data_IF_295010333636
#
_entry.id   IF_295010333636
#
_cell.length_a   1.000
_cell.length_b   1.000
_cell.length_c   1.000
_cell.angle_alpha   90.00
_cell.angle_beta   90.00
_cell.angle_gamma   90.00
#
_symmetry.space_group_name_H-M   'P 1'
#
loop_
_entity.id
_entity.type
_entity.pdbx_description
1 polymer ?
#
# COMPACT_ATOMS: atom_id res chain seq x y z
N UNK A 1 21.53 -4.70 -24.49
CA UNK A 1 20.94 -3.70 -25.16
C UNK A 1 19.55 -3.60 -25.24
N UNK A 2 18.51 -3.62 -24.68
CA UNK A 2 16.96 -3.43 -24.71
C UNK A 2 16.36 -2.91 -23.48
N UNK A 3 16.98 -2.15 -22.32
CA UNK A 3 16.33 -1.72 -21.65
C UNK A 3 15.73 -0.48 -22.13
N UNK A 4 16.28 0.29 -22.85
CA UNK A 4 15.83 1.36 -23.48
C UNK A 4 14.51 1.26 -24.27
N UNK A 5 14.20 0.78 -25.00
CA UNK A 5 12.83 0.21 -25.59
C UNK A 5 11.78 -0.49 -24.98
N UNK A 6 12.19 -1.10 -23.80
CA UNK A 6 11.07 -1.48 -22.64
C UNK A 6 10.39 0.10 -21.66
N UNK A 7 11.48 0.97 -21.46
CA UNK A 7 11.20 1.86 -20.83
C UNK A 7 10.19 2.92 -21.49
N UNK A 8 10.25 2.88 -22.70
CA UNK A 8 10.14 3.99 -23.81
C UNK A 8 8.40 3.32 -24.09
N UNK A 9 8.34 2.15 -24.16
CA UNK A 9 7.28 1.59 -24.02
C UNK A 9 5.65 1.85 -22.69
N UNK A 10 6.59 1.42 -21.34
CA UNK A 10 5.87 1.85 -20.45
C UNK A 10 5.74 3.60 -20.44
N UNK A 11 6.36 4.15 -20.41
CA UNK A 11 6.27 5.67 -20.29
C UNK A 11 5.32 6.26 -21.58
N UNK A 12 5.12 5.82 -22.89
CA UNK A 12 4.06 6.14 -23.68
C UNK A 12 2.84 5.40 -23.01
N UNK A 13 2.31 4.13 -22.93
CA UNK A 13 1.27 3.71 -22.21
C UNK A 13 0.71 4.68 -20.93
N UNK A 14 1.56 5.01 -19.94
CA UNK A 14 1.45 6.08 -18.79
C UNK A 14 1.05 7.79 -18.92
N UNK A 15 2.03 7.85 -20.31
CA UNK A 15 1.93 9.50 -20.38
C UNK A 15 0.37 9.74 -21.34
N UNK A 16 -0.06 8.75 -21.89
CA UNK A 16 -1.39 8.80 -22.09
C UNK A 16 -2.86 9.15 -21.43
N UNK A 17 -2.76 9.09 -19.87
CA UNK A 17 -3.17 9.98 -18.52
C UNK A 17 -2.90 10.76 -18.47
N UNK A 18 -1.96 11.51 -18.63
CA UNK A 18 -1.29 13.06 -17.96
C UNK A 18 -2.21 14.04 -18.05
N UNK A 19 -3.35 14.27 -20.14
CA UNK A 19 -4.43 15.38 -19.40
C UNK A 19 -5.97 14.98 -19.29
N UNK A 20 -5.87 13.46 -17.61
CA UNK A 20 -7.16 13.05 -17.20
C UNK A 20 -7.04 14.77 -16.53
N UNK A 21 -9.02 15.11 -15.94
CA UNK A 21 -9.30 15.91 -15.09
C UNK A 21 -10.30 15.51 -14.60
N UNK A 22 -11.06 16.10 -13.34
CA UNK A 22 -12.16 16.21 -13.08
C UNK A 22 -13.17 16.09 -13.46
N UNK A 23 -13.21 17.06 -14.96
CA UNK A 23 -14.60 16.97 -15.78
C UNK A 23 -14.61 16.08 -16.50
N UNK A 24 -13.23 14.99 -16.81
CA UNK A 24 -13.66 13.78 -17.47
C UNK A 24 -14.80 12.84 -17.19
N UNK A 25 -15.07 11.80 -17.90
CA UNK A 25 -16.57 10.40 -17.96
C UNK A 25 -16.03 10.12 -16.57
N UNK A 26 -17.41 9.85 -16.16
CA UNK A 26 -17.18 8.94 -14.82
C UNK A 26 -16.68 7.82 -15.36
N UNK A 27 -16.90 7.16 -16.63
CA UNK A 27 -16.31 5.93 -17.01
C UNK A 27 -14.77 6.22 -17.74
N UNK A 28 -14.32 7.00 -18.24
CA UNK A 28 -13.13 7.49 -18.73
C UNK A 28 -12.21 6.98 -17.42
N UNK A 29 -12.53 8.02 -16.46
CA UNK A 29 -11.74 7.95 -14.90
C UNK A 29 -11.59 6.45 -14.64
N UNK A 30 -12.27 5.77 -14.29
CA UNK A 30 -12.35 4.45 -13.98
C UNK A 30 -11.52 3.85 -14.79
N UNK A 31 -11.71 3.52 -16.25
CA UNK A 31 -11.18 2.59 -17.19
C UNK A 31 -9.49 3.20 -16.72
N UNK A 32 -9.26 4.50 -16.63
CA UNK A 32 -7.87 4.85 -16.46
C UNK A 32 -7.04 4.44 -15.45
N UNK A 33 -7.84 4.54 -14.23
CA UNK A 33 -6.95 4.21 -13.04
C UNK A 33 -6.89 2.52 -13.26
N UNK A 34 -7.99 1.82 -13.97
CA UNK A 34 -7.68 0.28 -13.61
C UNK A 34 -6.80 0.29 -14.47
N UNK A 35 -6.46 0.80 -15.29
CA UNK A 35 -4.97 -0.05 -16.60
C UNK A 35 -4.12 0.92 -16.06
N UNK A 36 -4.00 1.85 -15.54
CA UNK A 36 -2.68 2.90 -15.04
C UNK A 36 -2.09 1.26 -13.57
N UNK A 37 -3.21 0.77 -12.97
CA UNK A 37 -2.87 -0.08 -11.94
C UNK A 37 -2.52 -0.88 -12.66
N UNK A 38 -3.21 -2.00 -13.44
CA UNK A 38 -2.58 -3.11 -14.46
C UNK A 38 -0.90 -2.81 -14.92
N UNK A 39 -0.49 -1.25 -15.28
CA UNK A 39 0.55 -0.92 -15.73
C UNK A 39 1.57 -1.22 -14.74
N UNK A 40 1.14 -0.92 -13.23
CA UNK A 40 2.59 -0.97 -12.46
C UNK A 40 3.46 -1.92 -12.38
N UNK A 41 2.50 -3.07 -12.32
CA UNK A 41 3.97 -3.71 -11.93
C UNK A 41 4.89 -3.64 -13.40
N UNK A 42 4.74 -3.43 -14.53
CA UNK A 42 5.94 -3.03 -15.58
C UNK A 42 6.36 -1.78 -15.62
N UNK A 43 6.19 -1.24 -14.61
CA UNK A 43 6.92 0.59 -13.91
C UNK A 43 7.69 -0.20 -13.16
N UNK A 44 7.10 -0.83 -12.21
CA UNK A 44 8.30 -1.44 -10.72
C UNK A 44 9.06 -2.13 -11.44
N UNK A 45 8.87 -3.84 -12.49
CA UNK A 45 9.94 -4.11 -13.62
C UNK A 45 11.22 -3.24 -14.02
N UNK A 46 10.60 -2.72 -14.84
CA UNK A 46 11.37 -1.23 -15.73
C UNK A 46 12.47 -0.21 -14.64
N UNK A 47 11.79 0.18 -13.56
CA UNK A 47 12.65 0.35 -12.16
C UNK A 47 13.80 -0.10 -12.15
N UNK A 48 13.38 -1.62 -11.29
CA UNK A 48 14.70 -3.22 -11.18
C UNK A 48 15.33 -2.85 -12.28
N UNK A 49 14.77 -2.57 -13.48
CA UNK A 49 15.90 -3.15 -14.89
C UNK A 49 17.09 -1.92 -15.64
N UNK A 50 16.21 -0.81 -15.07
CA UNK A 50 16.97 0.31 -15.03
C UNK A 50 18.29 0.43 -15.15
N UNK A 51 19.19 0.79 -15.98
CA UNK A 51 20.90 1.21 -16.03
C UNK A 51 21.57 1.93 -16.23
N UNK A 52 20.83 3.37 -16.28
CA UNK A 52 21.04 4.63 -15.94
C UNK A 52 20.37 5.23 -14.82
N UNK A 53 20.70 6.37 -14.26
CA UNK A 53 19.73 7.41 -13.35
C UNK A 53 18.86 8.18 -14.01
N UNK A 54 19.38 8.72 -15.57
CA UNK A 54 18.20 9.23 -16.23
C UNK A 54 16.41 8.39 -16.28
N UNK A 55 16.88 7.44 -17.00
CA UNK A 55 16.12 6.17 -16.92
C UNK A 55 15.55 6.22 -15.67
N UNK A 56 15.67 6.06 -14.54
CA UNK A 56 15.20 5.58 -13.25
C UNK A 56 14.45 7.25 -12.79
N UNK A 57 15.27 8.29 -13.45
CA UNK A 57 14.63 9.64 -13.18
C UNK A 57 12.77 9.75 -13.36
N UNK A 58 13.22 9.91 -15.06
CA UNK A 58 12.13 9.22 -15.84
C UNK A 58 10.88 8.59 -15.67
N UNK A 59 11.41 7.79 -15.07
CA UNK A 59 10.16 6.32 -14.80
C UNK A 59 9.32 6.81 -13.23
N UNK A 60 9.61 7.16 -12.63
CA UNK A 60 9.85 8.32 -11.47
C UNK A 60 8.86 9.63 -11.90
N UNK A 61 8.73 10.14 -12.60
CA UNK A 61 7.57 10.95 -12.89
C UNK A 61 6.14 10.21 -12.87
N UNK A 62 6.14 8.81 -13.89
CA UNK A 62 4.83 8.38 -13.57
C UNK A 62 3.92 8.07 -12.25
N UNK A 63 4.87 8.44 -11.71
CA UNK A 63 3.92 8.47 -10.46
C UNK A 63 2.97 9.25 -10.19
N UNK A 64 3.66 10.89 -10.97
CA UNK A 64 2.53 11.85 -10.52
C UNK A 64 1.19 11.45 -11.36
N UNK A 65 1.39 10.99 -12.53
CA UNK A 65 0.49 10.29 -13.65
C UNK A 65 -0.72 9.57 -12.29
N UNK A 66 -0.21 8.58 -11.64
CA UNK A 66 -0.98 7.70 -10.85
C UNK A 66 -1.34 8.35 -9.46
N UNK A 67 -0.56 9.53 -9.00
CA UNK A 67 -1.53 10.05 -8.21
C UNK A 67 -2.24 10.98 -8.19
N UNK A 68 -2.07 11.63 -9.89
CA UNK A 68 -3.32 12.62 -10.22
C UNK A 68 -4.57 11.98 -10.44
N UNK A 69 -4.71 11.06 -11.20
CA UNK A 69 -5.71 10.10 -11.66
C UNK A 69 -6.53 9.71 -10.13
N UNK A 70 -5.74 8.81 -9.33
CA UNK A 70 -5.92 8.45 -7.75
C UNK A 70 -6.71 9.67 -7.08
N UNK A 71 -6.49 11.14 -7.45
CA UNK A 71 -6.86 12.18 -6.40
C UNK A 71 -8.22 12.73 -7.47
N UNK A 72 -8.18 12.53 -8.64
CA UNK A 72 -9.46 12.75 -9.31
C UNK A 72 -10.26 11.73 -8.81
N UNK A 73 -10.08 10.29 -8.62
CA UNK A 73 -10.75 9.16 -8.01
C UNK A 73 -11.32 9.75 -6.89
N UNK A 74 -10.60 10.15 -5.93
CA UNK A 74 -10.98 10.37 -4.85
C UNK A 74 -11.98 11.23 -4.26
N UNK A 75 -11.74 12.56 -5.22
CA UNK A 75 -12.56 13.55 -5.06
C UNK A 75 -13.93 13.41 -5.75
N UNK A 76 -14.35 12.05 -6.31
CA UNK A 76 -15.55 11.73 -7.24
C UNK A 76 -16.36 11.08 -6.25
N UNK A 77 -17.66 10.90 -6.26
CA UNK A 77 -18.41 9.76 -5.43
C UNK A 77 -18.24 8.43 -6.04
N UNK A 78 -17.22 7.90 -6.81
CA UNK A 78 -17.12 6.93 -7.04
C UNK A 78 -17.07 5.61 -6.15
N UNK A 79 -16.46 6.44 -4.70
CA UNK A 79 -16.73 4.69 -3.45
C UNK A 79 -17.85 4.61 -3.19
N UNK A 80 -18.53 6.11 -3.16
CA UNK A 80 -19.95 5.53 -2.34
C UNK A 80 -20.75 5.27 -3.43
N UNK A 81 -20.56 4.56 -4.61
CA UNK A 81 -21.69 3.98 -5.17
C UNK A 81 -21.34 2.68 -6.39
N UNK A 82 -19.73 2.20 -6.47
CA UNK A 82 -18.92 1.39 -7.04
C UNK A 82 -17.85 0.87 -5.57
N UNK A 83 -18.17 -0.24 -5.31
CA UNK A 83 -17.53 -1.16 -4.16
C UNK A 83 -16.78 -1.94 -4.83
N UNK A 84 -17.23 -2.33 -5.92
CA UNK A 84 -16.09 -3.23 -7.18
C UNK A 84 -14.66 -2.54 -7.44
N UNK A 85 -15.20 -1.14 -7.81
CA UNK A 85 -13.66 -0.42 -8.26
C UNK A 85 -12.81 -0.52 -6.54
N UNK A 86 -13.46 -0.20 -5.23
CA UNK A 86 -12.70 0.39 -4.78
C UNK A 86 -11.80 -1.04 -4.17
N UNK A 87 -12.61 -2.35 -4.02
CA UNK A 87 -11.58 -3.34 -3.91
C UNK A 87 -10.67 -4.10 -5.20
N UNK A 88 -11.11 -3.37 -6.08
CA UNK A 88 -10.27 -3.71 -7.32
C UNK A 88 -8.71 -3.02 -7.01
N UNK A 89 -9.01 -1.71 -6.64
CA UNK A 89 -7.82 -0.48 -6.40
C UNK A 89 -6.72 -1.05 -5.06
N UNK A 90 -7.56 -1.49 -4.29
CA UNK A 90 -6.98 -1.94 -3.16
C UNK A 90 -6.59 -3.09 -2.99
N UNK A 91 -6.72 -4.21 -3.85
CA UNK A 91 -6.01 -5.63 -4.13
C UNK A 91 -5.11 -5.75 -5.04
N UNK A 92 -5.39 -4.97 -5.88
CA UNK A 92 -4.28 -4.46 -7.27
C UNK A 92 -3.24 -3.64 -6.60
N UNK A 93 -3.23 -2.37 -5.27
CA UNK A 93 -2.27 -2.08 -5.02
C UNK A 93 -1.29 -2.72 -4.06
N UNK A 94 -2.42 -3.76 -3.50
CA UNK A 94 -1.99 -5.11 -1.98
C UNK A 94 -1.23 -5.66 -3.03
N UNK A 95 -1.55 -6.47 -3.49
CA UNK A 95 -0.99 -7.76 -4.72
C UNK A 95 0.97 -6.77 -5.45
N UNK A 96 0.80 -5.61 -5.33
CA UNK A 96 2.11 -4.77 -6.31
C UNK A 96 2.84 -4.72 -4.62
N UNK A 97 2.70 -4.71 -3.28
CA UNK A 97 3.11 -4.62 -2.19
C UNK A 97 3.55 -5.97 -1.83
N UNK A 98 3.25 -7.14 -1.93
CA UNK A 98 3.01 -8.34 -1.57
C UNK A 98 4.25 -8.72 -2.28
N UNK A 99 4.66 -8.46 -3.72
CA UNK A 99 5.76 -8.29 -4.94
C UNK A 99 7.35 -7.93 -4.55
N UNK A 100 6.76 -6.62 -3.22
CA UNK A 100 7.96 -5.86 -2.96
C UNK A 100 7.84 -5.57 -1.83
N UNK A 101 8.02 -6.72 -0.84
CA UNK A 101 7.73 -6.96 0.76
C UNK A 101 9.01 -7.30 1.62
N UNK A 102 9.91 -7.02 0.37
CA UNK A 102 11.48 -6.52 0.60
C UNK A 102 11.73 -5.31 1.21
N UNK A 103 11.11 -4.54 0.50
CA UNK A 103 11.40 -3.14 1.29
C UNK A 103 11.07 -2.40 2.58
N UNK A 104 10.07 -3.67 3.34
CA UNK A 104 9.54 -3.43 4.57
C UNK A 104 11.13 -4.23 5.30
N UNK A 105 12.25 -4.65 4.70
CA UNK A 105 12.99 -5.13 5.69
C UNK A 105 14.48 -4.94 5.32
N UNK A 106 14.90 -4.15 4.34
CA UNK A 106 15.89 -3.05 3.89
C UNK A 106 16.42 -1.93 4.71
N UNK A 107 17.54 -1.90 4.80
CA UNK A 107 18.00 -1.39 5.49
C UNK A 107 19.12 -0.46 4.72
N UNK A 108 19.86 -1.03 3.80
CA UNK A 108 20.62 -0.65 2.68
C UNK A 108 19.59 0.34 1.53
N UNK A 109 19.87 1.49 1.28
CA UNK A 109 19.51 2.61 0.47
C UNK A 109 20.35 2.32 -0.96
N UNK A 110 20.12 1.83 -1.90
CA UNK A 110 20.32 2.04 -3.21
C UNK A 110 19.74 2.93 -3.81
N UNK A 111 19.97 3.80 -5.12
CA UNK A 111 19.37 4.71 -5.68
C UNK A 111 17.76 4.15 -6.30
N UNK A 112 17.94 3.13 -6.78
CA UNK A 112 17.03 2.21 -6.97
C UNK A 112 16.07 1.87 -6.20
N UNK A 113 16.71 1.05 -4.80
CA UNK A 113 15.75 1.24 -3.47
C UNK A 113 15.08 2.64 -3.15
N UNK A 114 15.59 3.55 -3.01
CA UNK A 114 14.65 4.56 -3.06
C UNK A 114 13.92 5.05 -4.24
N UNK A 115 13.59 4.24 -5.44
CA UNK A 115 12.55 4.37 -6.49
C UNK A 115 11.62 3.90 -6.17
N UNK A 116 11.92 2.42 -5.62
CA UNK A 116 11.12 1.42 -5.57
C UNK A 116 10.14 1.97 -3.72
N UNK A 117 10.99 2.55 -3.12
CA UNK A 117 10.47 2.26 -1.65
C UNK A 117 9.14 3.85 -1.99
N UNK A 118 10.02 4.81 -2.93
CA UNK A 118 9.20 5.51 -2.93
C UNK A 118 7.52 5.31 -3.67
N UNK A 119 7.61 4.53 -4.54
CA UNK A 119 6.37 3.41 -5.35
C UNK A 119 5.37 2.66 -3.82
N UNK A 120 6.02 1.99 -3.41
CA UNK A 120 5.55 1.14 -2.03
C UNK A 120 5.07 2.24 -1.29
N UNK A 121 5.76 3.53 -0.85
CA UNK A 121 5.02 4.54 -0.17
C UNK A 121 3.93 4.99 -0.41
N UNK A 122 3.63 5.09 -2.24
CA UNK A 122 2.61 5.42 -2.66
C UNK A 122 1.54 4.75 -2.91
N UNK A 123 1.76 3.19 -2.84
CA UNK A 123 0.83 2.56 -2.60
C UNK A 123 0.34 2.63 -1.42
N UNK A 124 1.03 2.12 -0.28
CA UNK A 124 0.67 2.71 1.04
C UNK A 124 -0.39 3.26 1.01
N UNK A 125 0.14 4.98 1.02
CA UNK A 125 -0.87 5.97 1.07
C UNK A 125 -2.31 5.68 0.67
N UNK A 126 -2.12 4.78 -0.81
CA UNK A 126 -3.69 4.51 -2.02
C UNK A 126 -4.55 3.67 -0.73
N UNK A 127 -4.02 2.81 -0.74
CA UNK A 127 -4.54 1.78 0.16
C UNK A 127 -5.06 2.29 2.09
N UNK A 128 -4.21 2.68 2.44
CA UNK A 128 -4.63 3.24 3.68
C UNK A 128 -5.79 3.90 3.54
N UNK A 129 -5.93 5.10 2.20
CA UNK A 129 -6.86 6.08 2.24
C UNK A 129 -8.28 5.21 1.63
N UNK A 130 -8.19 4.17 0.95
CA UNK A 130 -9.62 3.37 1.01
C UNK A 130 -10.00 2.47 1.82
N UNK A 131 -9.20 1.81 2.61
CA UNK A 131 -9.16 0.65 3.17
C UNK A 131 -10.76 0.58 4.53
N UNK A 132 -11.02 1.60 4.67
CA UNK A 132 -12.52 2.00 5.40
C UNK A 132 -13.37 1.74 4.45
N UNK A 133 -13.62 1.80 3.42
CA UNK A 133 -14.51 1.81 1.96
C UNK A 133 -14.13 0.54 1.32
N UNK A 134 -13.56 -0.84 1.54
CA UNK A 134 -13.82 -1.74 1.28
C UNK A 134 -14.21 -3.00 1.98
N UNK A 135 -15.27 -3.33 1.27
CA UNK A 135 -16.19 -3.88 1.79
C UNK A 135 -15.51 -6.09 1.33
N UNK A 136 -14.82 -6.19 2.71
CA UNK A 136 -14.33 -7.27 2.76
C UNK A 136 -14.88 -8.61 2.46
N UNK A 137 -14.32 -9.89 2.06
CA UNK A 137 -14.71 -10.98 1.93
C UNK A 137 -14.11 -11.99 2.54
N UNK A 138 -14.83 -13.43 2.77
CA UNK A 138 -14.06 -13.96 4.04
C UNK A 138 -12.85 -14.94 3.30
N UNK A 139 -12.84 -14.73 1.80
CA UNK A 139 -11.68 -15.53 1.38
C UNK A 139 -10.20 -14.49 1.22
N UNK A 140 -10.88 -13.05 1.24
CA UNK A 140 -9.60 -12.23 1.08
C UNK A 140 -8.51 -12.40 1.72
N UNK A 141 -7.26 -12.41 1.57
CA UNK A 141 -5.83 -13.10 2.08
C UNK A 141 -6.18 -14.32 2.65
N UNK A 142 -6.52 -15.51 1.77
CA UNK A 142 -6.16 -16.09 2.01
C UNK A 142 -4.56 -17.17 1.62
N UNK A 143 -4.15 -15.69 1.01
CA UNK A 143 -2.74 -16.83 0.46
C UNK A 143 -2.08 -16.24 1.32
N UNK A 144 -0.54 -17.28 1.43
CA UNK A 144 0.73 -17.32 2.25
C UNK A 144 1.52 -16.34 2.20
N UNK A 145 1.26 -15.89 0.72
CA UNK A 145 1.91 -14.33 0.42
C UNK A 145 1.82 -12.79 1.35
N UNK A 146 0.47 -13.45 1.52
CA UNK A 146 -0.74 -12.21 2.17
C UNK A 146 0.10 -12.14 3.72
N UNK A 147 0.19 -12.99 4.18
CA UNK A 147 0.69 -13.16 5.24
C UNK A 147 2.28 -12.55 5.82
N UNK A 148 2.60 -13.01 4.77
CA UNK A 148 4.76 -12.84 4.46
C UNK A 148 4.38 -10.90 4.48
N UNK A 149 3.65 -10.48 4.02
CA UNK A 149 3.53 -8.86 3.86
C UNK A 149 3.46 -8.36 4.84
N UNK A 150 2.12 -8.97 6.00
CA UNK A 150 2.18 -8.39 7.02
C UNK A 150 3.07 -8.90 8.36
N UNK A 151 3.66 -9.58 7.96
CA UNK A 151 4.83 -10.10 8.84
C UNK A 151 6.09 -8.90 8.57
N UNK A 152 6.20 -8.59 7.26
CA UNK A 152 7.14 -7.73 6.96
C UNK A 152 6.68 -6.38 7.24
N UNK A 153 5.86 -6.02 7.26
CA UNK A 153 4.85 -4.78 7.92
C UNK A 153 5.31 -4.72 9.00
N UNK A 154 4.67 -5.64 9.98
CA UNK A 154 4.99 -5.95 11.51
C UNK A 154 6.53 -5.60 12.15
N UNK A 155 7.45 -6.66 11.56
CA UNK A 155 8.68 -6.06 11.74
C UNK A 155 9.52 -5.08 10.74
N UNK A 156 9.12 -4.08 9.96
CA UNK A 156 9.61 -3.08 9.85
C UNK A 156 9.18 -2.42 11.15
N UNK A 157 7.63 -2.19 11.42
CA UNK A 157 7.57 -1.04 13.21
C UNK A 157 8.38 -1.32 14.17
N UNK A 158 8.50 -2.83 14.30
CA UNK A 158 9.36 -3.41 15.50
C UNK A 158 10.51 -2.46 15.09
N UNK A 159 11.54 -2.51 14.15
CA UNK A 159 12.79 -2.14 13.78
C UNK A 159 12.66 -0.49 13.95
N UNK A 160 11.65 0.01 13.55
CA UNK A 160 11.67 1.36 12.93
C UNK A 160 11.71 2.55 14.39
N UNK A 161 12.88 3.26 14.63
CA UNK A 161 13.27 4.13 15.23
C UNK A 161 12.90 5.91 15.01
N UNK A 162 13.12 6.18 13.87
CA UNK A 162 12.74 7.31 13.28
C UNK A 162 11.43 7.63 13.12
N UNK A 163 10.14 7.84 13.07
CA UNK A 163 9.26 7.78 12.87
C UNK A 163 8.78 8.10 11.69
N UNK A 164 8.92 7.36 10.07
CA UNK A 164 8.84 7.66 8.77
C UNK A 164 7.43 7.32 8.62
N UNK A 165 7.31 8.04 7.54
CA UNK A 165 6.34 8.29 6.60
C UNK A 165 5.01 6.22 6.39
N UNK A 166 6.14 5.99 6.08
CA UNK A 166 5.82 4.47 5.60
C UNK A 166 5.17 3.83 6.98
N UNK A 167 6.09 3.71 8.20
CA UNK A 167 5.27 3.41 9.64
C UNK A 167 3.91 3.95 9.83
N UNK A 168 3.80 5.14 9.54
CA UNK A 168 2.32 5.72 9.65
C UNK A 168 1.45 4.93 9.27
N UNK A 169 1.99 4.78 7.65
CA UNK A 169 0.77 4.23 6.89
C UNK A 169 0.56 3.08 7.00
N UNK A 170 1.11 1.87 7.40
CA UNK A 170 1.23 0.79 7.72
C UNK A 170 0.39 0.66 9.11
N UNK A 171 0.56 1.47 10.17
CA UNK A 171 -0.20 1.43 11.25
C UNK A 171 -1.79 1.96 10.95
N UNK A 172 -1.70 2.51 9.96
CA UNK A 172 -3.19 3.20 9.66
C UNK A 172 -3.85 2.12 8.67
N UNK A 173 -2.92 1.13 7.61
CA UNK A 173 -3.50 -0.01 7.15
C UNK A 173 -4.23 -0.86 8.26
N UNK A 174 -3.27 -1.29 9.37
CA UNK A 174 -3.57 -2.20 10.04
C UNK A 174 -4.73 -1.77 11.44
N UNK A 175 -4.73 -0.48 11.86
CA UNK A 175 -5.88 -0.03 12.46
C UNK A 175 -7.20 -0.50 11.85
N UNK A 176 -7.46 -0.13 10.48
CA UNK A 176 -8.54 -0.20 9.45
C UNK A 176 -8.55 -1.49 9.10
N UNK A 177 -7.62 -2.19 9.08
CA UNK A 177 -8.09 -3.76 8.71
C UNK A 177 -8.45 -4.47 10.44
N UNK A 178 -7.56 -4.67 11.38
CA UNK A 178 -8.18 -4.92 12.38
C UNK A 178 -9.65 -4.67 13.31
N UNK A 179 -10.37 -3.75 12.50
CA UNK A 179 -11.67 -3.28 12.79
C UNK A 179 -12.61 -4.44 12.12
N UNK A 180 -11.79 -5.02 10.88
CA UNK A 180 -12.69 -6.43 9.98
C UNK A 180 -12.68 -7.63 10.68
N UNK A 181 -13.87 -7.79 11.61
CA UNK A 181 -13.60 -9.27 12.24
C UNK A 181 -13.13 -10.59 11.61
N UNK A 182 -13.27 -10.51 10.32
CA UNK A 182 -13.38 -11.68 9.38
C UNK A 182 -11.78 -11.75 9.26
N UNK A 183 -10.92 -10.35 9.77
CA UNK A 183 -9.66 -10.76 9.22
C UNK A 183 -8.50 -10.84 11.00
N UNK A 184 -9.25 -10.81 11.79
CA UNK A 184 -8.80 -11.56 13.06
C UNK A 184 -7.92 -12.40 12.81
N UNK A 185 -8.43 -13.49 12.51
CA UNK A 185 -7.34 -14.80 12.61
C UNK A 185 -5.91 -14.52 11.81
N UNK A 186 -6.06 -13.79 10.94
CA UNK A 186 -4.96 -13.29 10.17
C UNK A 186 -4.14 -12.39 10.82
N UNK A 187 -4.46 -11.31 11.73
CA UNK A 187 -3.55 -11.14 12.88
C UNK A 187 -3.26 -11.56 13.60
N UNK A 188 -3.66 -13.02 14.18
CA UNK A 188 -3.41 -13.73 15.48
C UNK A 188 -2.49 -14.26 14.77
N UNK A 189 -2.72 -15.08 13.37
CA UNK A 189 -1.35 -15.69 12.60
C UNK A 189 -0.38 -15.25 12.40
N UNK A 190 0.01 -13.84 12.06
CA UNK A 190 0.96 -13.34 12.07
C UNK A 190 1.53 -12.30 13.30
N UNK A 191 1.41 -12.70 14.60
CA UNK A 191 1.78 -12.62 15.73
C UNK A 191 1.48 -10.53 15.65
N UNK A 192 0.43 -10.21 15.25
CA UNK A 192 0.26 -8.48 15.66
C UNK A 192 -0.09 -8.63 17.11
N UNK A 193 -0.64 -9.68 17.97
CA UNK A 193 -1.04 -9.03 19.79
C UNK A 193 0.35 -8.70 20.13
N UNK A 194 1.01 -9.79 19.95
CA UNK A 194 2.79 -9.87 20.62
C UNK A 194 3.21 -7.94 19.88
N UNK A 195 3.41 -8.46 19.04
CA UNK A 195 4.31 -6.93 18.15
C UNK A 195 3.24 -5.50 18.58
N UNK A 196 1.60 -5.76 18.99
CA UNK A 196 1.16 -4.10 19.25
C UNK A 196 1.27 -4.24 20.80
N UNK A 197 1.59 -4.99 21.71
CA UNK A 197 1.59 -5.15 23.32
C UNK A 197 3.36 -4.36 22.88
N UNK A 198 4.14 -4.76 22.24
CA UNK A 198 5.40 -4.14 22.18
C UNK A 198 5.35 -2.64 21.85
N UNK A 199 4.54 -2.30 20.44
CA UNK A 199 4.53 -1.22 20.39
C UNK A 199 4.00 -0.12 21.01
N UNK A 200 2.53 -0.53 21.93
CA UNK A 200 2.26 -0.12 23.04
C UNK A 200 3.25 0.52 23.73
N UNK A 201 3.84 -0.27 23.86
CA UNK A 201 5.47 -0.23 25.75
C UNK A 201 6.15 1.06 24.87
N UNK A 202 6.69 0.89 23.53
CA UNK A 202 7.18 1.78 23.25
C UNK A 202 7.23 3.00 22.28
N UNK A 203 6.07 3.54 22.96
CA UNK A 203 4.78 4.15 21.70
C UNK A 203 5.15 5.96 21.35
N UNK A 204 5.84 6.22 22.87
CA UNK A 204 6.48 7.47 22.58
C UNK A 204 7.36 7.55 21.54
N UNK A 205 8.41 6.38 21.52
CA UNK A 205 9.46 6.65 20.19
C UNK A 205 8.87 6.67 19.15
N UNK A 206 7.85 5.36 18.58
CA UNK A 206 7.43 5.24 17.45
C UNK A 206 6.11 6.06 16.40
N UNK A 207 5.18 6.64 17.01
CA UNK A 207 4.20 7.06 16.89
C UNK A 207 3.83 8.58 16.48
N UNK A 208 3.01 9.41 16.21
CA UNK A 208 2.85 10.77 16.18
C UNK A 208 1.32 10.89 17.03
N UNK A 209 1.45 11.98 17.66
CA UNK A 209 0.25 12.29 18.78
C UNK A 209 -1.09 11.98 18.38
N UNK A 210 -1.30 12.26 16.99
CA UNK A 210 -2.66 11.70 16.19
C UNK A 210 -3.02 10.84 16.27
N UNK A 211 -2.23 9.78 16.67
CA UNK A 211 -2.03 7.96 15.82
C UNK A 211 -1.69 7.02 17.25
N UNK A 212 -1.41 7.91 18.46
CA UNK A 212 -0.55 7.64 19.70
C UNK A 212 -1.80 6.13 20.45
N UNK A 213 -2.29 6.70 20.41
CA UNK A 213 -4.20 5.69 20.44
C UNK A 213 -4.20 4.23 19.58
N UNK A 214 -3.71 4.38 18.12
CA UNK A 214 -3.96 3.65 17.26
C UNK A 214 -3.20 2.04 17.27
N UNK A 215 -2.59 1.64 18.38
CA UNK A 215 -1.84 0.43 19.07
C UNK A 215 -3.06 0.02 19.96
N UNK A 216 -3.27 0.63 20.56
CA UNK A 216 -4.65 0.16 21.71
C UNK A 216 -5.93 0.03 21.24
N UNK A 217 -6.57 0.85 20.40
CA UNK A 217 -7.31 0.63 19.42
C UNK A 217 -7.43 -0.90 18.81
N UNK A 218 -6.14 -0.99 18.03
CA UNK A 218 -5.50 -2.42 17.15
C UNK A 218 -5.93 -4.18 18.10
N UNK A 219 -5.14 -3.52 19.29
CA UNK A 219 -5.38 -4.16 20.66
C UNK A 219 -6.73 -4.52 21.25
N UNK A 220 -7.29 -4.23 20.92
CA UNK A 220 -8.72 -3.90 21.61
C UNK A 220 -9.69 -4.70 20.67
N UNK A 221 -9.51 -4.26 19.17
CA UNK A 221 -10.52 -5.11 18.22
C UNK A 221 -9.73 -6.57 18.09
N UNK A 222 -8.73 -6.71 18.26
CA UNK A 222 -7.82 -8.16 18.45
C UNK A 222 -8.64 -8.93 19.66
N UNK A 223 -8.51 -8.69 20.70
CA UNK A 223 -8.71 -9.10 21.85
C UNK A 223 -10.63 -9.47 22.14
N UNK A 224 -11.14 -8.42 21.41
CA UNK A 224 -12.82 -9.03 20.75
C UNK A 224 -12.94 -10.45 20.29
N UNK A 225 -12.19 -11.17 19.81
CA UNK A 225 -12.07 -12.35 19.28
C UNK A 225 -11.84 -13.12 19.89
N UNK A 226 -12.82 -14.54 19.96
CA UNK A 226 -12.40 -15.78 20.93
C UNK A 226 -10.61 -16.09 21.38
N UNK A 227 -9.97 -16.43 19.60
CA UNK A 227 -8.84 -16.58 19.52
C UNK A 227 -8.10 -15.38 20.36
N UNK A 228 -8.32 -14.05 20.08
CA UNK A 228 -7.43 -13.11 20.71
C UNK A 228 -7.68 -12.96 22.34
N UNK A 229 -8.37 -13.39 22.79
CA UNK A 229 -9.02 -13.77 24.40
C UNK A 229 -7.36 -14.80 24.93
N UNK A 230 -7.06 -15.60 23.89
CA UNK A 230 -5.91 -16.88 24.70
C UNK A 230 -4.64 -16.56 24.30
N UNK A 231 -4.52 -15.57 23.82
CA UNK A 231 -2.94 -14.77 22.95
C UNK A 231 -2.69 -13.96 24.12
#
# INVERSE_FOLDING_TARGET
>A
MNSSSHTQIVLSKINKFHRLTTSDSDITIKNAMQEILHLWPEVLAAIDQATDDDELFTLNISRAVLTQVFTIILSKDFFNKDHLLVREIFFSCFNILVNHAYIFKTTNSTLRTIFIDSNVRLLMKMITSITSLVKFQNDDFSNIDDQQLFIAMREHIDQDCKHDNLTDGIISLIWNLSDRTILVPLFLNTDYVYGVIEWIKTREIKFRDDKLNAPIHILHNLSRHDDGIKQ
#
